data_IF_435129243389
#
_entry.id   IF_435129243389
#
_cell.length_a   1.000
_cell.length_b   1.000
_cell.length_c   1.000
_cell.angle_alpha   90.00
_cell.angle_beta   90.00
_cell.angle_gamma   90.00
#
_symmetry.space_group_name_H-M   'P 1'
#
loop_
_entity.id
_entity.type
_entity.pdbx_description
1 polymer ?
#
# COMPACT_ATOMS: atom_id res chain seq x y z
N UNK A 1 -8.67 -7.72 27.12
CA UNK A 1 -8.67 -5.88 27.74
C UNK A 1 -8.97 -5.47 29.42
N UNK A 2 -10.26 -6.45 29.48
CA UNK A 2 -11.26 -6.42 30.56
C UNK A 2 -10.19 -6.72 31.97
N UNK A 3 -9.40 -7.68 31.81
CA UNK A 3 -8.47 -8.16 32.95
C UNK A 3 -7.59 -6.96 33.69
N UNK A 4 -7.30 -6.34 32.43
CA UNK A 4 -6.34 -5.06 32.69
C UNK A 4 -6.78 -3.72 33.34
N UNK A 5 -8.25 -3.71 33.06
CA UNK A 5 -8.58 -2.62 33.61
C UNK A 5 -9.61 -3.04 34.93
N UNK A 6 -9.89 -4.10 35.37
CA UNK A 6 -10.12 -4.68 36.33
C UNK A 6 -8.78 -4.41 37.38
N UNK A 7 -7.78 -4.61 37.02
CA UNK A 7 -6.98 -4.35 38.07
C UNK A 7 -6.72 -3.00 38.65
N UNK A 8 -6.56 -2.40 37.35
CA UNK A 8 -6.35 -0.64 37.42
C UNK A 8 -8.04 -0.18 37.94
N UNK A 9 -9.09 -0.95 38.33
CA UNK A 9 -10.00 -0.31 38.93
C UNK A 9 -9.91 -0.71 40.78
N UNK A 10 -9.56 -2.10 40.88
CA UNK A 10 -9.01 -2.48 42.47
C UNK A 10 -8.15 -2.14 42.62
N UNK A 11 -7.11 -1.74 41.97
CA UNK A 11 -5.83 -0.71 42.74
C UNK A 11 -6.04 0.98 42.68
N UNK A 12 -7.14 1.55 42.29
CA UNK A 12 -7.41 2.42 42.42
C UNK A 12 -8.23 2.66 43.76
N UNK A 13 -9.14 1.12 43.67
CA UNK A 13 -10.13 0.94 45.17
C UNK A 13 -9.63 0.74 46.01
N UNK A 14 -8.05 0.19 46.35
CA UNK A 14 -7.47 0.00 46.94
C UNK A 14 -6.50 1.14 47.53
N UNK A 15 -6.23 2.22 46.89
CA UNK A 15 -5.02 3.41 47.04
C UNK A 15 -6.17 4.36 47.74
N UNK A 16 -7.60 4.44 47.02
CA UNK A 16 -8.40 5.21 47.32
C UNK A 16 -9.12 4.97 49.05
N UNK A 17 -9.20 3.71 49.30
CA UNK A 17 -9.16 2.89 50.63
C UNK A 17 -8.03 3.10 51.60
N UNK A 18 -6.83 2.97 51.47
CA UNK A 18 -6.09 3.75 51.47
C UNK A 18 -5.20 5.07 52.25
N UNK A 19 -5.89 5.77 51.50
CA UNK A 19 -5.91 7.18 51.41
C UNK A 19 -7.39 7.39 52.40
N UNK A 20 -8.35 7.15 52.60
CA UNK A 20 -9.56 7.29 53.45
C UNK A 20 -9.46 6.81 54.75
N UNK A 21 -8.02 5.49 54.94
CA UNK A 21 -7.96 5.58 56.31
C UNK A 21 -7.08 6.14 56.97
N UNK A 22 -5.94 6.96 55.87
CA UNK A 22 -4.98 8.14 56.64
C UNK A 22 -5.27 9.35 56.73
N UNK A 23 -6.97 9.21 56.83
CA UNK A 23 -7.39 10.63 56.95
C UNK A 23 -7.65 10.82 58.48
N UNK A 24 -7.42 9.78 58.85
CA UNK A 24 -8.22 10.09 60.62
C UNK A 24 -6.22 9.52 61.52
N UNK A 25 -5.60 9.84 61.02
CA UNK A 25 -4.48 10.25 61.70
C UNK A 25 -3.67 11.42 61.65
N UNK A 26 -2.97 12.47 62.11
CA UNK A 26 -2.02 13.50 61.38
C UNK A 26 -0.88 12.80 61.07
N UNK A 27 -0.96 11.57 60.20
CA UNK A 27 0.83 11.34 59.37
C UNK A 27 1.15 12.40 58.53
N UNK A 28 2.26 13.10 58.79
CA UNK A 28 3.06 13.72 57.62
C UNK A 28 4.21 12.85 57.12
N UNK A 29 4.27 13.44 56.27
CA UNK A 29 5.80 12.52 54.85
C UNK A 29 6.99 13.59 54.92
N UNK A 30 7.80 13.04 55.78
CA UNK A 30 9.43 14.09 55.28
C UNK A 30 9.92 13.50 54.67
N UNK A 31 9.98 14.05 53.37
CA UNK A 31 11.09 13.82 52.33
C UNK A 31 12.22 15.20 52.22
N UNK A 32 13.11 14.68 53.38
CA UNK A 32 14.89 15.27 53.17
C UNK A 32 15.66 14.50 52.28
N UNK A 33 15.87 15.61 51.49
CA UNK A 33 17.04 15.68 50.36
C UNK A 33 17.53 16.39 49.94
N UNK A 34 19.22 16.51 50.86
CA UNK A 34 20.22 17.04 51.09
C UNK A 34 19.67 18.38 51.88
N UNK A 35 19.37 19.63 51.60
CA UNK A 35 19.42 20.73 52.80
C UNK A 35 18.01 21.35 52.08
N UNK A 36 17.17 20.98 51.38
CA UNK A 36 15.52 20.80 50.95
C UNK A 36 14.63 19.95 52.18
N UNK A 37 14.23 20.39 52.97
CA UNK A 37 12.88 19.38 53.72
C UNK A 37 11.21 19.98 53.08
N UNK A 38 10.93 18.70 52.36
CA UNK A 38 9.55 19.10 51.66
C UNK A 38 8.57 18.37 52.56
N UNK A 39 8.03 19.03 53.67
CA UNK A 39 6.98 18.40 54.28
C UNK A 39 5.72 17.98 53.42
N UNK A 40 5.03 17.23 53.34
CA UNK A 40 3.85 16.66 52.83
C UNK A 40 2.84 15.76 54.08
N UNK A 41 2.02 16.03 53.77
CA UNK A 41 1.25 15.59 54.14
C UNK A 41 0.70 14.39 53.70
N UNK A 42 0.65 12.90 53.73
CA UNK A 42 0.24 11.61 53.93
C UNK A 42 -0.41 11.62 52.17
N UNK A 43 -1.73 12.36 52.59
CA UNK A 43 -2.65 12.37 51.49
C UNK A 43 -2.08 13.38 50.22
N UNK A 44 -1.11 14.29 50.74
CA UNK A 44 -0.38 14.91 49.25
C UNK A 44 0.24 13.85 48.61
N UNK A 45 1.36 13.46 49.17
CA UNK A 45 2.00 12.27 48.88
C UNK A 45 1.57 10.81 48.01
N UNK A 46 0.02 10.73 48.35
CA UNK A 46 -0.41 9.44 48.22
C UNK A 46 -1.18 9.86 46.80
N UNK A 47 -1.73 11.45 46.32
CA UNK A 47 -2.28 11.72 45.54
C UNK A 47 -1.21 11.90 44.25
N UNK A 48 -0.19 12.53 44.93
CA UNK A 48 1.16 12.26 43.91
C UNK A 48 1.21 11.34 43.11
N UNK A 49 1.45 10.08 44.10
CA UNK A 49 1.91 8.75 43.14
C UNK A 49 0.59 8.25 42.68
N UNK A 50 -0.39 8.68 42.96
CA UNK A 50 -1.85 7.89 42.26
C UNK A 50 -1.71 8.85 40.55
N UNK A 51 -1.56 9.94 40.61
CA UNK A 51 -1.55 10.54 39.71
C UNK A 51 0.03 10.21 38.49
N UNK A 52 1.40 10.36 39.33
CA UNK A 52 2.45 9.77 38.33
C UNK A 52 2.03 8.56 37.62
N UNK A 53 1.23 7.03 38.58
CA UNK A 53 1.18 6.22 37.86
C UNK A 53 -0.23 6.47 36.87
N UNK A 54 -0.96 7.10 36.89
CA UNK A 54 -2.03 7.79 35.61
C UNK A 54 -1.24 8.23 34.46
N UNK A 55 -0.24 9.02 35.07
CA UNK A 55 0.52 9.79 33.73
C UNK A 55 1.44 8.85 33.01
N UNK A 56 1.82 7.48 33.56
CA UNK A 56 2.76 6.30 33.09
C UNK A 56 2.14 5.67 32.73
N UNK A 57 0.67 5.20 33.03
CA UNK A 57 -0.17 4.92 32.00
C UNK A 57 -0.51 5.00 30.92
N UNK A 58 -0.75 6.99 30.93
CA UNK A 58 -1.13 7.59 29.87
C UNK A 58 0.39 7.22 28.52
N UNK A 59 1.51 7.50 29.08
CA UNK A 59 2.82 7.75 28.40
C UNK A 59 2.91 6.27 27.63
N UNK A 60 2.67 5.20 28.48
CA UNK A 60 3.09 3.74 28.16
C UNK A 60 1.63 3.54 26.80
N UNK A 61 0.56 3.64 27.17
CA UNK A 61 -0.38 3.79 26.37
C UNK A 61 -0.25 4.56 24.66
N UNK A 62 0.43 5.43 24.86
CA UNK A 62 0.47 6.09 23.69
C UNK A 62 1.43 5.91 22.73
N UNK A 63 2.88 5.66 22.95
CA UNK A 63 3.87 5.08 22.87
C UNK A 63 3.60 3.48 22.22
N UNK A 64 2.39 2.96 22.92
CA UNK A 64 2.19 1.64 22.43
C UNK A 64 1.21 1.45 21.17
N UNK A 65 0.12 2.38 21.09
CA UNK A 65 -0.98 2.87 19.84
C UNK A 65 -0.42 3.54 18.80
N UNK A 66 0.51 3.79 18.58
CA UNK A 66 1.43 4.37 17.90
C UNK A 66 2.08 3.66 16.60
N UNK A 67 1.88 2.46 17.56
CA UNK A 67 2.62 1.34 16.38
C UNK A 67 1.77 -0.13 15.81
N UNK A 68 0.15 -0.09 16.62
CA UNK A 68 -0.37 -1.22 16.69
C UNK A 68 -1.62 -0.56 15.76
N UNK A 69 -1.54 0.64 15.48
CA UNK A 69 -2.71 1.40 15.21
C UNK A 69 -2.17 1.86 13.36
N UNK A 70 -1.27 2.36 13.17
CA UNK A 70 -0.48 2.37 11.82
C UNK A 70 -0.21 1.24 11.64
N UNK A 71 0.02 0.31 11.75
CA UNK A 71 0.20 -1.48 11.52
C UNK A 71 -1.25 -1.92 10.54
N UNK A 72 -2.63 -1.46 11.50
CA UNK A 72 -3.67 -2.10 11.02
C UNK A 72 -4.01 -1.36 10.23
N UNK A 73 -4.23 0.43 10.30
CA UNK A 73 -4.77 0.96 8.94
C UNK A 73 -3.86 1.06 7.76
N UNK A 74 -2.23 0.50 8.00
CA UNK A 74 -1.43 0.28 6.50
C UNK A 74 -2.05 -1.34 5.90
N UNK A 75 -2.39 -2.35 6.97
CA UNK A 75 -2.82 -3.46 6.19
C UNK A 75 -4.57 -3.30 5.26
N UNK A 76 -5.40 -2.34 6.13
CA UNK A 76 -6.67 -2.52 6.24
C UNK A 76 -6.64 -1.05 4.44
N UNK A 77 -5.50 -0.48 4.04
CA UNK A 77 -5.12 0.50 3.07
C UNK A 77 -4.62 -0.30 1.76
N UNK A 78 -3.98 -0.94 1.97
CA UNK A 78 -2.98 -2.11 0.92
C UNK A 78 -3.75 -2.80 0.34
N UNK A 79 -4.56 -3.96 1.29
CA UNK A 79 -5.30 -4.77 1.26
C UNK A 79 -6.78 -4.58 -0.03
N UNK A 80 -6.71 -3.41 0.70
CA UNK A 80 -8.52 -2.45 0.23
C UNK A 80 -8.19 -1.96 -1.53
N UNK A 81 -6.76 -1.61 -1.67
CA UNK A 81 -6.35 -0.92 -2.37
C UNK A 81 -5.91 -1.95 -3.59
N UNK A 82 -5.08 -3.13 -3.56
CA UNK A 82 -4.97 -4.36 -4.79
C UNK A 82 -6.46 -4.49 -5.28
N UNK A 83 -7.48 -5.07 -4.49
CA UNK A 83 -9.01 -5.39 -4.76
C UNK A 83 -9.35 -4.35 -5.68
N UNK A 84 -9.38 -2.94 -5.42
CA UNK A 84 -9.49 -2.03 -6.02
C UNK A 84 -9.33 -1.27 -7.48
N UNK A 85 -7.82 -1.78 -7.18
CA UNK A 85 -6.79 -1.69 -8.56
C UNK A 85 -7.53 -2.61 -9.82
N UNK A 86 -7.31 -4.11 -9.28
CA UNK A 86 -8.04 -4.83 -9.87
C UNK A 86 -9.09 -4.14 -10.47
N UNK A 87 -10.03 -4.25 -9.71
CA UNK A 87 -11.54 -3.79 -10.72
C UNK A 87 -11.83 -2.91 -11.43
N UNK A 88 -10.84 -1.69 -10.93
CA UNK A 88 -10.68 -0.34 -12.03
C UNK A 88 -10.16 -0.71 -13.77
N UNK A 89 -8.53 -1.94 -13.26
CA UNK A 89 -7.88 -2.67 -14.43
C UNK A 89 -9.05 -3.17 -15.07
N UNK A 90 -9.75 -3.85 -14.52
CA UNK A 90 -11.16 -4.88 -15.25
C UNK A 90 -11.98 -4.04 -15.98
N UNK A 91 -12.50 -2.64 -15.27
CA UNK A 91 -13.63 -1.61 -16.22
C UNK A 91 -12.39 -1.05 -17.52
N UNK A 92 -11.13 -0.54 -16.77
CA UNK A 92 -10.56 -0.19 -18.10
C UNK A 92 -9.70 -1.32 -19.60
N UNK A 93 -9.88 -2.39 -19.04
CA UNK A 93 -9.87 -3.29 -20.19
C UNK A 93 -11.18 -3.50 -20.95
N UNK A 94 -12.38 -3.54 -20.17
CA UNK A 94 -13.70 -3.06 -20.81
C UNK A 94 -14.09 -1.49 -21.59
N UNK A 95 -13.68 -0.80 -21.23
CA UNK A 95 -13.15 0.51 -22.23
C UNK A 95 -12.56 0.22 -23.50
N UNK A 96 -11.30 -0.14 -22.93
CA UNK A 96 -10.22 -0.95 -24.05
C UNK A 96 -10.76 -1.65 -25.17
N UNK A 97 -11.84 -2.33 -24.81
CA UNK A 97 -12.48 -3.32 -25.79
C UNK A 97 -13.99 -2.50 -26.02
N UNK A 98 -14.35 -1.51 -25.83
CA UNK A 98 -15.33 -0.71 -26.55
C UNK A 98 -15.05 0.22 -27.47
N UNK A 99 -13.15 0.43 -27.13
CA UNK A 99 -12.95 1.51 -28.05
C UNK A 99 -12.59 2.87 -27.15
N UNK A 100 -13.33 3.11 -26.33
CA UNK A 100 -12.93 4.47 -25.47
C UNK A 100 -11.23 4.16 -25.06
N UNK A 101 -10.17 4.60 -26.06
CA UNK A 101 -8.96 4.61 -25.37
C UNK A 101 -8.71 5.95 -24.34
N UNK A 102 -9.34 7.07 -24.27
CA UNK A 102 -8.57 8.28 -23.17
C UNK A 102 -9.25 7.24 -21.84
N UNK A 103 -10.35 6.81 -21.69
CA UNK A 103 -10.52 6.23 -20.60
C UNK A 103 -9.62 4.98 -20.30
N UNK A 104 -9.52 4.16 -21.06
CA UNK A 104 -8.59 2.96 -20.72
C UNK A 104 -7.33 2.75 -20.58
N UNK A 105 -6.93 4.10 -21.30
CA UNK A 105 -5.62 4.67 -20.61
C UNK A 105 -5.40 4.48 -19.24
N UNK A 106 -6.11 5.79 -19.09
CA UNK A 106 -6.66 6.80 -17.79
C UNK A 106 -6.15 6.12 -16.73
N UNK A 107 -6.90 3.98 -17.07
CA UNK A 107 -7.76 3.65 -15.95
C UNK A 107 -6.86 2.79 -15.55
N UNK A 108 -6.15 2.07 -16.75
CA UNK A 108 -5.27 0.86 -16.65
C UNK A 108 -3.36 1.41 -16.57
N UNK A 109 -3.17 2.76 -16.73
CA UNK A 109 -1.86 3.08 -16.65
C UNK A 109 -1.92 3.54 -14.94
N UNK A 110 -3.30 3.67 -14.50
CA UNK A 110 -3.03 3.86 -12.91
C UNK A 110 -2.50 2.94 -11.97
N UNK A 111 -3.21 1.61 -12.89
CA UNK A 111 -3.11 0.45 -12.32
C UNK A 111 -1.80 -0.89 -12.37
N UNK A 112 -0.96 0.05 -13.35
CA UNK A 112 0.11 -1.29 -14.16
C UNK A 112 0.72 -1.91 -12.40
N UNK A 113 1.28 -0.72 -11.29
CA UNK A 113 2.25 -0.98 -10.80
C UNK A 113 1.27 -1.73 -9.23
N UNK A 114 -0.39 -1.98 -9.44
CA UNK A 114 -1.27 -2.31 -8.36
C UNK A 114 -1.59 -3.42 -8.68
N UNK A 115 -1.36 -4.36 -9.51
CA UNK A 115 -2.04 -5.30 -9.99
C UNK A 115 -0.77 -6.60 -10.29
N UNK A 116 -1.98 -7.94 -9.59
CA UNK A 116 -0.52 -8.77 -9.58
C UNK A 116 0.15 -9.26 -11.02
N UNK A 117 -1.15 -9.12 -11.87
CA UNK A 117 -0.72 -10.00 -12.96
C UNK A 117 -0.70 -8.37 -14.24
N UNK A 118 0.36 -7.88 -14.40
CA UNK A 118 0.23 -6.30 -14.59
C UNK A 118 0.19 -6.40 -16.51
N UNK A 119 1.40 -7.78 -16.82
CA UNK A 119 1.61 -7.20 -18.34
C UNK A 119 0.70 -7.09 -19.59
N UNK A 120 -0.63 -7.75 -19.32
CA UNK A 120 -2.24 -7.54 -20.40
C UNK A 120 -2.39 -6.26 -20.24
N UNK A 121 -2.48 -5.58 -19.24
CA UNK A 121 -2.70 -4.31 -19.34
C UNK A 121 -1.91 -2.91 -19.18
N UNK A 122 -0.49 -3.63 -19.05
CA UNK A 122 0.67 -2.59 -19.78
C UNK A 122 0.17 -2.63 -21.99
N UNK A 123 0.15 -3.65 -22.13
CA UNK A 123 0.23 -3.96 -23.65
C UNK A 123 -1.03 -3.14 -24.04
N UNK A 124 -2.57 -3.56 -23.10
CA UNK A 124 -3.73 -2.27 -23.61
C UNK A 124 -3.55 -1.17 -23.58
N UNK A 125 -2.76 -0.62 -22.27
CA UNK A 125 -2.32 0.95 -22.63
C UNK A 125 -1.69 1.10 -23.00
N UNK A 126 -0.47 0.62 -23.37
CA UNK A 126 0.33 1.21 -24.56
C UNK A 126 -0.36 0.93 -26.07
N UNK A 127 -1.21 0.41 -26.28
CA UNK A 127 -2.45 0.05 -27.15
C UNK A 127 -3.46 1.51 -27.50
N UNK A 128 -3.72 1.52 -26.02
CA UNK A 128 -4.76 2.46 -25.97
C UNK A 128 -4.23 4.13 -26.27
N UNK A 129 -2.76 4.03 -25.61
CA UNK A 129 -1.79 5.32 -26.34
C UNK A 129 -1.65 5.38 -27.69
N UNK A 130 -1.02 4.47 -28.23
CA UNK A 130 -1.04 4.58 -29.85
C UNK A 130 -2.30 4.86 -30.58
N UNK A 131 -3.39 4.29 -30.22
CA UNK A 131 -5.04 4.91 -30.90
C UNK A 131 -4.87 6.43 -30.72
N UNK A 132 -4.76 6.60 -29.52
CA UNK A 132 -4.23 7.56 -28.86
C UNK A 132 -3.34 8.84 -29.89
N UNK A 133 -2.35 8.30 -30.77
CA UNK A 133 -1.64 9.27 -31.85
C UNK A 133 -0.52 9.47 -30.85
N UNK A 134 -0.25 9.06 -29.54
CA UNK A 134 0.76 8.94 -28.86
C UNK A 134 1.72 7.61 -28.88
N UNK A 135 2.34 7.48 -30.03
CA UNK A 135 3.52 6.20 -30.08
C UNK A 135 4.71 6.65 -29.09
N UNK A 136 4.98 7.55 -28.72
CA UNK A 136 6.11 7.57 -28.03
C UNK A 136 5.75 7.13 -26.78
N UNK A 137 4.90 7.67 -26.20
CA UNK A 137 4.46 6.78 -24.78
C UNK A 137 4.05 5.41 -24.85
N UNK A 138 3.10 4.62 -26.22
CA UNK A 138 3.04 3.41 -25.93
C UNK A 138 4.55 2.51 -26.43
N UNK A 139 5.43 3.09 -26.79
CA UNK A 139 6.78 2.62 -27.12
C UNK A 139 7.78 3.03 -25.23
N UNK A 140 7.39 3.47 -25.38
CA UNK A 140 7.50 3.70 -23.35
C UNK A 140 6.95 2.61 -22.39
N UNK A 141 5.51 2.67 -22.50
CA UNK A 141 4.77 1.60 -22.07
C UNK A 141 5.31 0.16 -22.07
N UNK A 142 5.68 -0.26 -23.42
CA UNK A 142 6.17 -1.71 -24.06
C UNK A 142 7.68 -2.01 -23.24
N UNK A 143 8.60 -0.69 -23.09
CA UNK A 143 9.54 -0.84 -22.62
C UNK A 143 9.55 -1.81 -21.32
N UNK A 144 8.55 -1.01 -20.62
CA UNK A 144 8.59 -1.05 -19.13
C UNK A 144 7.71 -2.59 -18.97
N UNK A 145 6.64 -2.94 -20.11
CA UNK A 145 6.20 -4.15 -19.89
C UNK A 145 7.43 -5.51 -20.17
N UNK A 146 8.24 -4.95 -21.08
CA UNK A 146 9.26 -6.12 -21.31
C UNK A 146 10.23 -6.58 -19.77
N UNK A 147 10.22 -5.79 -19.01
CA UNK A 147 10.57 -5.52 -17.90
C UNK A 147 10.12 -6.40 -16.86
N UNK A 148 8.91 -6.61 -17.13
CA UNK A 148 8.17 -7.83 -16.24
C UNK A 148 8.03 -8.62 -16.97
N UNK A 149 7.68 -8.77 -18.22
CA UNK A 149 7.63 -10.04 -19.08
C UNK A 149 8.16 -11.58 -18.84
N UNK A 150 7.95 -12.38 -18.48
CA UNK A 150 8.71 -13.82 -18.59
C UNK A 150 9.06 -13.84 -19.89
N UNK A 151 8.49 -13.86 -21.22
CA UNK A 151 8.59 -13.96 -22.28
C UNK A 151 8.87 -12.40 -23.02
N UNK A 152 9.80 -12.26 -24.07
CA UNK A 152 9.44 -11.10 -24.78
C UNK A 152 8.43 -11.12 -26.01
N UNK A 153 7.81 -12.07 -26.23
CA UNK A 153 7.13 -12.49 -27.13
C UNK A 153 5.57 -11.60 -26.89
N UNK A 154 5.24 -11.37 -26.27
CA UNK A 154 3.91 -11.17 -25.96
C UNK A 154 4.20 -9.20 -26.25
N UNK A 155 4.99 -8.60 -25.82
CA UNK A 155 5.96 -7.22 -26.39
C UNK A 155 6.27 -7.08 -27.52
N UNK A 156 6.62 -8.00 -27.94
CA UNK A 156 7.39 -7.66 -29.15
C UNK A 156 6.25 -8.38 -30.26
N UNK A 157 5.13 -8.66 -30.12
CA UNK A 157 4.18 -8.97 -31.39
C UNK A 157 3.24 -7.79 -30.94
N UNK A 158 3.14 -7.29 -29.85
CA UNK A 158 2.33 -6.05 -29.69
C UNK A 158 3.09 -5.00 -30.68
N UNK A 159 4.21 -4.63 -30.77
CA UNK A 159 5.08 -3.67 -30.73
C UNK A 159 5.36 -4.14 -32.72
N UNK A 160 5.60 -5.20 -32.99
CA UNK A 160 5.26 -5.15 -34.58
C UNK A 160 3.51 -5.04 -35.14
N UNK A 161 2.90 -5.32 -34.22
CA UNK A 161 1.38 -5.50 -34.95
C UNK A 161 1.12 -3.52 -34.99
N UNK A 162 1.32 -2.58 -33.94
CA UNK A 162 1.66 -0.88 -34.29
C UNK A 162 2.40 -0.62 -35.18
N UNK A 163 3.51 -1.33 -35.39
CA UNK A 163 3.93 -0.85 -36.61
C UNK A 163 3.54 -1.31 -37.65
N UNK A 164 3.01 -2.42 -38.15
CA UNK A 164 2.10 -3.09 -39.50
C UNK A 164 1.11 -2.02 -39.60
N UNK A 165 -0.03 -1.42 -38.52
CA UNK A 165 -1.22 -0.59 -37.89
C UNK A 165 -0.40 0.84 -38.67
N UNK A 166 0.60 1.65 -38.39
CA UNK A 166 1.19 2.70 -39.09
C UNK A 166 1.35 2.37 -40.12
N UNK A 167 1.54 1.23 -41.29
CA UNK A 167 2.37 1.49 -42.57
C UNK A 167 3.69 1.09 -42.72
N UNK A 168 4.30 0.56 -41.18
CA UNK A 168 6.25 0.52 -41.17
C UNK A 168 6.23 -0.87 -41.07
N UNK A 169 5.79 -1.66 -42.13
CA UNK A 169 6.40 -2.75 -42.33
C UNK A 169 7.33 -3.81 -42.55
N UNK A 170 8.39 -2.92 -43.27
CA UNK A 170 10.03 -2.95 -42.86
C UNK A 170 10.77 -3.28 -41.28
N UNK A 171 9.92 -2.47 -40.29
CA UNK A 171 10.50 -2.48 -38.86
C UNK A 171 9.84 -3.36 -38.65
N UNK A 172 8.63 -3.92 -38.54
CA UNK A 172 7.22 -4.69 -38.10
C UNK A 172 8.24 -6.36 -38.26
N UNK A 173 8.72 -6.64 -39.63
CA UNK A 173 9.81 -7.59 -39.69
C UNK A 173 11.32 -8.06 -39.39
N UNK A 174 11.29 -6.67 -38.85
CA UNK A 174 13.10 -6.68 -38.30
C UNK A 174 13.03 -7.53 -36.49
N UNK A 175 11.43 -6.67 -36.21
CA UNK A 175 11.30 -7.78 -35.20
C UNK A 175 10.71 -9.18 -35.04
N UNK A 176 10.23 -9.24 -35.65
CA UNK A 176 8.80 -10.82 -35.79
C UNK A 176 10.21 -11.62 -36.44
N UNK A 177 11.03 -11.55 -37.33
CA UNK A 177 12.10 -12.59 -37.93
C UNK A 177 13.13 -13.23 -36.28
N UNK A 178 13.77 -12.28 -35.68
CA UNK A 178 14.45 -12.84 -34.66
C UNK A 178 13.80 -14.05 -33.43
N UNK A 179 12.35 -13.52 -33.91
CA UNK A 179 11.24 -14.53 -32.54
C UNK A 179 11.04 -15.21 -33.21
N UNK A 180 11.15 -15.64 -34.90
CA UNK A 180 10.05 -16.60 -36.05
C UNK A 180 11.71 -17.77 -36.05
N UNK A 181 12.49 -17.44 -35.30
CA UNK A 181 13.56 -18.18 -35.62
C UNK A 181 13.81 -18.40 -34.18
N UNK A 182 13.83 -17.88 -33.17
CA UNK A 182 13.60 -18.96 -32.06
C UNK A 182 12.65 -19.09 -30.91
N UNK A 183 11.59 -19.28 -31.91
CA UNK A 183 10.05 -20.16 -31.16
C UNK A 183 9.13 -20.28 -32.46
N UNK A 184 9.73 -21.08 -33.53
CA UNK A 184 8.83 -21.20 -35.07
C UNK A 184 7.50 -21.92 -34.55
N UNK A 185 7.03 -21.35 -35.94
CA UNK A 185 4.99 -22.32 -35.94
C UNK A 185 4.53 -21.57 -34.60
N UNK A 186 4.58 -20.55 -34.02
CA UNK A 186 3.59 -19.88 -33.45
C UNK A 186 2.41 -18.96 -33.68
N UNK A 187 1.16 -19.62 -34.26
CA UNK A 187 -0.01 -19.30 -35.07
C UNK A 187 0.20 -17.51 -35.00
N UNK A 188 0.29 -16.79 -33.76
CA UNK A 188 -0.34 -15.32 -33.61
C UNK A 188 1.21 -14.44 -34.85
N UNK A 189 2.55 -15.13 -34.89
CA UNK A 189 4.03 -14.39 -35.48
C UNK A 189 3.57 -14.92 -36.83
N UNK A 190 3.07 -15.97 -37.72
CA UNK A 190 3.21 -16.62 -38.91
C UNK A 190 1.66 -15.52 -39.81
N UNK A 191 0.55 -15.44 -38.66
CA UNK A 191 -0.64 -14.89 -39.26
C UNK A 191 -0.03 -13.19 -39.55
N UNK A 192 0.93 -12.70 -38.57
CA UNK A 192 1.43 -11.44 -38.83
C UNK A 192 2.07 -10.89 -39.95
N UNK A 193 2.79 -11.95 -40.02
CA UNK A 193 3.84 -12.30 -41.44
C UNK A 193 2.95 -12.34 -42.54
N UNK A 194 1.87 -13.01 -42.40
CA UNK A 194 1.31 -13.22 -43.59
C UNK A 194 0.58 -11.61 -44.10
N UNK A 195 0.10 -10.99 -43.18
CA UNK A 195 -0.27 -9.92 -43.20
C UNK A 195 0.12 -8.58 -43.68
N UNK A 196 2.03 -8.65 -44.00
CA UNK A 196 2.81 -7.22 -44.18
C UNK A 196 3.04 -8.23 -45.77
#
# INVERSE_FOLDING_TARGET
>A
MRRRLLKAIVFLLIACGLVFFLWRGDGYLLIAYGTKTIEMTLWVAALALVLLYVALWFVRKFMLSSVEMVRRFREMFLFGSVERAQKRAATGMVDYLTGDWLAAHKKLVRTLDKVEYPLANYIAAARSSFEMGDEAEADNILDKALTLAHSELPVALTRARLHVQSGRYEKAIEILKPIDIKMPRQAAVLDLMHHI
#
